data_IF_926889022206
#
_entry.id   IF_926889022206
#
_cell.length_a   1.000
_cell.length_b   1.000
_cell.length_c   1.000
_cell.angle_alpha   90.00
_cell.angle_beta   90.00
_cell.angle_gamma   90.00
#
_symmetry.space_group_name_H-M   'P 1'
#
loop_
_entity.id
_entity.type
_entity.pdbx_description
1 polymer ?
#
# COMPACT_ATOMS: atom_id res chain seq x y z
N UNK A 1 22.09 7.67 13.14
CA UNK A 1 21.04 6.43 13.03
C UNK A 1 20.99 6.24 11.87
N UNK A 2 20.31 5.20 10.81
CA UNK A 2 19.69 5.33 9.50
C UNK A 2 18.11 5.30 9.91
N UNK A 3 17.37 5.69 9.30
CA UNK A 3 15.99 5.94 9.98
C UNK A 3 15.29 4.99 8.59
N UNK A 4 15.24 3.84 8.46
CA UNK A 4 14.58 2.85 7.64
C UNK A 4 12.96 2.83 7.98
N UNK A 5 12.02 3.50 6.30
CA UNK A 5 10.57 3.01 6.63
C UNK A 5 10.73 1.42 6.66
N UNK A 6 9.38 1.07 7.80
CA UNK A 6 9.13 0.22 8.32
C UNK A 6 7.58 0.01 8.00
N UNK A 7 7.21 0.85 8.16
CA UNK A 7 5.20 0.55 7.41
C UNK A 7 4.70 1.95 6.66
N UNK A 8 3.84 1.56 5.63
CA UNK A 8 3.42 1.82 4.54
C UNK A 8 1.85 1.60 4.70
N UNK A 9 1.09 2.71 4.75
CA UNK A 9 -0.59 2.76 4.86
C UNK A 9 -0.56 3.18 2.99
N UNK A 10 -1.30 2.93 2.37
CA UNK A 10 -2.27 3.02 1.59
C UNK A 10 -3.52 3.45 2.03
N UNK A 11 -4.33 5.06 1.69
CA UNK A 11 -5.36 5.25 1.76
C UNK A 11 -6.28 5.62 0.68
N UNK A 12 -6.98 4.43 -0.08
CA UNK A 12 -7.52 4.57 -1.15
C UNK A 12 -7.40 3.05 -1.74
N UNK A 13 -8.31 2.59 -2.13
CA UNK A 13 -8.14 1.05 -3.37
C UNK A 13 -8.16 1.71 -4.66
N UNK A 14 -9.26 0.85 -5.31
CA UNK A 14 -9.18 0.87 -6.59
C UNK A 14 -8.02 0.36 -7.65
N UNK A 15 -8.36 0.87 -9.07
CA UNK A 15 -6.89 0.48 -9.87
C UNK A 15 -5.38 0.89 -8.74
N UNK A 16 -5.52 2.71 -8.42
CA UNK A 16 -4.12 2.91 -8.18
C UNK A 16 -3.19 2.40 -7.05
N UNK A 17 -4.55 2.34 -6.01
CA UNK A 17 -4.51 1.60 -4.46
C UNK A 17 -3.58 0.10 -4.84
N UNK A 18 -4.35 -0.65 -5.23
CA UNK A 18 -4.14 -2.39 -5.54
C UNK A 18 -2.84 -2.18 -6.39
N UNK A 19 -2.71 -1.58 -7.46
CA UNK A 19 -1.61 -1.70 -8.49
C UNK A 19 -0.13 -1.07 -7.45
N UNK A 20 -0.27 -0.28 -6.29
CA UNK A 20 0.70 -0.03 -5.68
C UNK A 20 0.85 -0.95 -4.52
N UNK A 21 0.41 -1.45 -4.33
CA UNK A 21 0.12 -2.89 -3.65
C UNK A 21 0.92 -3.65 -4.04
N UNK A 22 0.77 -4.15 -5.18
CA UNK A 22 1.22 -5.13 -5.97
C UNK A 22 2.76 -4.95 -6.21
N UNK A 23 3.49 -3.38 -7.10
CA UNK A 23 4.01 -3.28 -6.96
C UNK A 23 5.33 -2.91 -5.93
N UNK A 24 4.82 -2.40 -4.40
CA UNK A 24 5.52 -2.28 -3.40
C UNK A 24 5.95 -3.53 -2.75
N UNK A 25 5.28 -4.86 -2.93
CA UNK A 25 5.21 -5.78 -2.42
C UNK A 25 5.96 -6.70 -3.01
N UNK A 26 5.83 -6.96 -4.47
CA UNK A 26 7.23 -7.53 -5.35
C UNK A 26 8.49 -7.01 -4.69
N UNK A 27 8.63 -5.10 -4.82
CA UNK A 27 9.53 -4.69 -4.50
C UNK A 27 10.82 -5.00 -3.45
N UNK A 28 10.15 -5.06 -2.28
CA UNK A 28 9.91 -4.91 -0.69
C UNK A 28 10.29 -5.98 0.00
N UNK A 29 9.22 -6.72 -0.66
CA UNK A 29 8.90 -8.48 0.00
C UNK A 29 8.28 -7.82 1.55
N UNK A 30 8.72 -9.03 2.39
CA UNK A 30 8.80 -8.75 3.83
C UNK A 30 9.44 -8.27 4.47
N UNK A 31 10.49 -6.72 4.00
CA UNK A 31 11.00 -5.92 4.83
C UNK A 31 10.55 -4.73 5.00
N UNK A 32 9.28 -4.33 4.62
CA UNK A 32 8.41 -3.31 5.53
C UNK A 32 6.94 -4.01 4.83
N UNK A 33 6.08 -3.74 6.57
CA UNK A 33 4.77 -3.45 6.78
C UNK A 33 3.81 -3.26 5.50
N UNK A 34 3.12 -3.54 4.54
CA UNK A 34 2.21 -2.40 4.13
C UNK A 34 0.73 -2.88 4.22
N UNK A 35 -0.31 -2.09 4.22
CA UNK A 35 -1.27 -2.31 4.61
C UNK A 35 -2.14 -1.21 3.44
N UNK A 36 -3.34 -1.60 3.30
CA UNK A 36 -3.83 -1.01 2.44
C UNK A 36 -5.84 -0.64 3.39
N UNK A 37 -6.02 0.61 3.14
CA UNK A 37 -7.73 0.63 3.69
C UNK A 37 -8.65 1.19 2.04
N UNK A 38 -9.22 0.64 2.18
CA UNK A 38 -10.56 0.54 1.21
C UNK A 38 -11.85 0.96 1.59
N UNK A 39 -12.39 2.10 1.23
CA UNK A 39 -13.94 2.52 1.38
C UNK A 39 -14.80 1.78 0.72
N UNK A 40 -15.49 0.96 1.81
CA UNK A 40 -17.17 0.56 1.20
C UNK A 40 -17.96 1.38 0.62
N UNK A 41 -17.82 2.72 0.54
CA UNK A 41 -18.88 3.70 0.35
C UNK A 41 -18.75 4.27 -1.08
N UNK A 42 -17.19 3.94 -1.45
CA UNK A 42 -15.99 5.53 -2.47
C UNK A 42 -16.63 4.35 -3.35
N UNK A 43 -17.53 4.24 -4.35
CA UNK A 43 -17.36 3.98 -5.75
C UNK A 43 -15.64 4.19 -6.35
N UNK A 44 -15.31 2.83 -7.02
CA UNK A 44 -14.39 3.09 -8.10
C UNK A 44 -14.65 3.64 -9.24
N UNK A 45 -13.88 4.39 -9.66
CA UNK A 45 -13.58 4.82 -11.02
C UNK A 45 -13.31 3.77 -12.13
#
# INVERSE_FOLDING_TARGET
MRNLVKSILIVGGGSAGWMTVAHLSEAYGYKVKISLIESLTIPKI
#
